data_IF_113253942129
#
_entry.id   IF_113253942129
#
_cell.length_a   1.000
_cell.length_b   1.000
_cell.length_c   1.000
_cell.angle_alpha   90.00
_cell.angle_beta   90.00
_cell.angle_gamma   90.00
#
_symmetry.space_group_name_H-M   'P 1'
#
loop_
_entity.id
_entity.type
_entity.pdbx_description
1 polymer ?
#
# COMPACT_ATOMS: atom_id res chain seq x y z
N UNK A 1 13.33 1.35 7.32
CA UNK A 1 14.04 2.46 6.92
C UNK A 1 15.16 2.66 6.88
N UNK A 2 15.97 3.17 6.39
CA UNK A 2 17.47 3.84 6.41
C UNK A 2 17.36 4.99 7.57
N UNK A 3 18.19 5.23 8.83
CA UNK A 3 18.73 6.45 9.19
C UNK A 3 18.98 7.35 8.74
N UNK A 4 18.07 8.72 9.19
CA UNK A 4 18.36 9.90 8.43
C UNK A 4 17.31 10.24 7.09
N UNK A 5 17.22 9.07 6.80
CA UNK A 5 16.31 9.20 5.69
C UNK A 5 14.97 10.45 5.52
N UNK A 6 14.36 11.04 4.80
CA UNK A 6 13.37 11.96 4.76
C UNK A 6 12.14 11.04 4.60
N UNK A 7 12.25 9.79 4.10
CA UNK A 7 10.88 9.02 4.79
C UNK A 7 11.08 8.73 6.17
N UNK A 8 11.71 8.21 6.80
CA UNK A 8 11.68 8.07 7.87
C UNK A 8 11.68 9.03 8.68
N UNK A 9 11.77 9.96 9.06
CA UNK A 9 11.30 11.32 9.40
C UNK A 9 9.85 11.57 8.93
N UNK A 10 9.51 11.50 8.02
CA UNK A 10 8.09 11.88 7.14
C UNK A 10 7.20 10.35 8.41
N UNK A 11 7.42 9.71 8.00
CA UNK A 11 6.76 8.65 8.77
C UNK A 11 6.93 9.02 10.13
N UNK A 12 7.65 9.38 11.26
CA UNK A 12 7.74 9.90 12.47
C UNK A 12 6.78 10.88 12.31
N UNK A 13 6.28 11.76 12.09
CA UNK A 13 5.53 13.08 12.04
C UNK A 13 4.18 12.36 11.43
N UNK A 14 4.33 11.64 10.41
CA UNK A 14 2.87 11.39 10.10
C UNK A 14 2.52 9.27 9.73
N UNK A 15 2.38 8.72 10.31
CA UNK A 15 2.55 6.89 10.26
C UNK A 15 1.60 6.42 9.20
N UNK A 16 0.77 7.22 8.21
CA UNK A 16 -0.17 6.74 7.57
C UNK A 16 0.97 7.27 5.83
N UNK A 17 0.55 5.88 5.35
CA UNK A 17 0.97 5.39 4.61
C UNK A 17 0.26 4.72 3.44
N UNK A 18 0.53 4.88 2.58
CA UNK A 18 0.36 3.42 0.75
C UNK A 18 1.57 2.87 0.56
N UNK A 19 1.41 1.84 0.14
CA UNK A 19 2.03 0.68 -0.70
C UNK A 19 2.12 0.09 -1.53
N UNK A 20 2.39 0.42 -2.59
CA UNK A 20 1.60 0.64 -4.07
C UNK A 20 3.27 -0.59 -4.77
N UNK A 21 2.78 -1.79 -5.42
CA UNK A 21 3.06 -2.92 -6.00
C UNK A 21 3.96 -2.03 -7.09
N UNK A 22 3.70 -0.82 -7.88
CA UNK A 22 4.16 -0.16 -8.89
C UNK A 22 4.65 -0.81 -10.57
N UNK A 23 2.94 -1.73 -10.81
CA UNK A 23 3.52 -3.17 -11.94
C UNK A 23 4.51 -2.26 -12.93
N UNK A 24 5.44 -2.67 -13.96
CA UNK A 24 5.79 -2.23 -14.86
C UNK A 24 5.32 -2.63 -15.87
N UNK A 25 4.39 -3.36 -16.30
CA UNK A 25 3.50 -3.65 -17.64
C UNK A 25 2.54 -1.79 -17.42
N UNK A 26 2.53 -1.63 -18.89
CA UNK A 26 1.56 -0.48 -18.96
C UNK A 26 0.29 -0.68 -19.47
N UNK A 27 -0.06 -2.01 -19.64
CA UNK A 27 -1.38 -2.59 -19.67
C UNK A 27 -2.22 -2.81 -18.47
N UNK A 28 -1.94 -2.61 -17.49
CA UNK A 28 -2.19 -3.03 -15.88
C UNK A 28 -3.12 -4.51 -16.12
N UNK A 29 -2.47 -5.49 -16.96
CA UNK A 29 -3.51 -6.38 -16.97
C UNK A 29 -3.51 -7.24 -15.63
N UNK A 30 -2.30 -7.60 -15.17
CA UNK A 30 -2.08 -8.21 -13.76
C UNK A 30 -2.26 -7.66 -12.68
N UNK A 31 -2.42 -5.91 -12.84
CA UNK A 31 -3.45 -4.67 -12.09
C UNK A 31 -1.54 -4.06 -11.00
N UNK A 32 -2.30 -2.73 -10.66
CA UNK A 32 -1.50 -2.03 -9.51
C UNK A 32 -2.06 -2.34 -8.08
N UNK A 33 -1.20 -2.86 -7.34
CA UNK A 33 -1.76 -3.29 -6.05
C UNK A 33 -1.63 -2.29 -4.97
N UNK A 34 -2.19 -2.05 -4.12
CA UNK A 34 -2.13 -0.75 -2.71
C UNK A 34 -2.29 -1.47 -1.65
N UNK A 35 -2.01 -1.05 -0.47
CA UNK A 35 -2.07 -1.21 0.54
C UNK A 35 -2.17 0.49 1.38
N UNK A 36 -3.38 0.46 2.09
CA UNK A 36 -3.35 1.68 2.76
C UNK A 36 -2.91 1.56 4.15
N UNK A 37 -2.44 2.02 4.77
CA UNK A 37 -2.08 1.95 6.74
C UNK A 37 -1.44 2.38 7.86
N UNK A 38 -1.12 2.50 8.44
CA UNK A 38 -0.29 2.92 9.87
C UNK A 38 0.57 2.19 9.77
N UNK A 39 1.72 2.62 9.59
CA UNK A 39 2.68 2.13 10.58
C UNK A 39 3.12 2.36 11.70
N UNK A 40 3.44 0.64 12.00
CA UNK A 40 3.51 0.36 13.93
C UNK A 40 5.13 0.42 13.74
N UNK A 41 5.73 0.95 14.77
CA UNK A 41 6.99 0.17 15.01
C UNK A 41 7.49 -0.93 15.57
N UNK A 42 8.58 -1.74 14.71
CA UNK A 42 8.82 -2.83 15.21
C UNK A 42 10.07 -3.38 16.03
N UNK A 43 9.96 -3.01 17.01
CA UNK A 43 11.85 -3.30 17.71
C UNK A 43 12.21 -4.64 18.13
N UNK A 44 11.34 -5.67 17.36
CA UNK A 44 11.84 -6.85 17.53
C UNK A 44 12.46 -7.14 16.15
N UNK A 45 12.25 -6.59 14.88
CA UNK A 45 12.61 -6.46 13.58
C UNK A 45 13.72 -5.53 13.15
N UNK A 46 13.80 -4.45 14.18
CA UNK A 46 14.44 -3.36 13.86
C UNK A 46 16.05 -3.95 14.26
N UNK A 47 17.08 -2.96 13.80
CA UNK A 47 18.58 -3.48 14.20
C UNK A 47 19.14 -2.42 13.86
N UNK A 48 20.62 -1.87 14.10
CA UNK A 48 21.16 -0.59 14.17
C UNK A 48 21.38 0.04 13.07
N UNK A 49 20.99 -1.02 11.55
CA UNK A 49 21.09 -0.14 10.22
C UNK A 49 19.96 0.34 9.62
N UNK A 50 18.93 0.36 10.49
CA UNK A 50 17.21 0.94 10.09
C UNK A 50 16.46 0.35 10.87
N UNK A 51 15.23 1.32 10.86
CA UNK A 51 14.16 1.16 11.64
C UNK A 51 12.92 0.26 10.41
N UNK A 52 12.72 -0.77 11.30
CA UNK A 52 11.11 -1.56 10.96
C UNK A 52 9.89 -1.07 11.23
N UNK A 53 8.88 -1.75 10.84
CA UNK A 53 7.41 -1.58 11.07
C UNK A 53 6.65 -2.34 10.75
N UNK A 54 5.87 -2.75 11.13
CA UNK A 54 4.35 -3.71 10.88
C UNK A 54 3.40 -2.47 10.18
N UNK A 55 3.04 -2.84 8.78
CA UNK A 55 2.08 -2.46 8.98
C UNK A 55 0.32 -2.61 8.94
N UNK A 56 0.06 -1.90 9.95
CA UNK A 56 -1.55 -2.25 10.18
C UNK A 56 -2.47 -1.51 9.25
N UNK A 57 -2.74 -3.05 8.33
CA UNK A 57 -3.60 -2.65 6.85
C UNK A 57 -5.25 -1.86 7.16
N UNK A 58 -5.22 -0.72 6.82
CA UNK A 58 -6.95 -0.05 6.79
C UNK A 58 -7.78 -0.34 5.18
N UNK A 59 -7.11 -0.40 4.15
CA UNK A 59 -7.46 -0.71 3.11
C UNK A 59 -6.34 -1.30 2.00
N UNK A 60 -7.05 -2.34 1.23
CA UNK A 60 -6.23 -2.74 -0.05
C UNK A 60 -7.14 -2.19 -1.34
N UNK A 61 -6.51 -2.37 -2.19
CA UNK A 61 -6.99 -2.22 -3.31
C UNK A 61 -6.28 -2.84 -4.52
N UNK A 62 -7.00 -3.52 -5.84
CA UNK A 62 -6.31 -3.43 -6.98
C UNK A 62 -7.01 -3.02 -8.14
N UNK A 63 -6.75 -2.09 -8.90
CA UNK A 63 -6.54 -2.00 -10.02
C UNK A 63 -6.25 -2.85 -11.81
N UNK A 64 -7.56 -2.81 -12.15
CA UNK A 64 -6.74 -3.72 -13.52
C UNK A 64 -7.49 -3.10 -15.05
N UNK A 65 -6.60 -2.88 -16.09
CA UNK A 65 -7.78 -3.25 -17.21
C UNK A 65 -8.07 -4.37 -17.54
N UNK A 66 -9.16 -4.48 -17.76
CA UNK A 66 -10.08 -5.88 -18.31
C UNK A 66 -10.80 -5.26 -19.73
N UNK A 67 -10.52 -5.81 -20.59
CA UNK A 67 -11.67 -5.24 -21.80
C UNK A 67 -12.28 -3.80 -22.64
N UNK A 68 -11.17 -3.37 -22.03
CA UNK A 68 -10.98 -1.70 -21.89
C UNK A 68 -12.51 -1.05 -21.26
N UNK A 69 -12.12 -1.79 -20.11
CA UNK A 69 -12.59 -1.16 -18.94
C UNK A 69 -11.93 -1.36 -17.37
N UNK A 70 -12.02 -0.80 -16.46
CA UNK A 70 -11.03 -0.20 -15.26
C UNK A 70 -12.06 -1.03 -14.29
N UNK A 71 -11.18 -2.50 -13.21
CA UNK A 71 -11.81 -2.70 -12.50
C UNK A 71 -11.40 -2.48 -11.05
N UNK A 72 -11.64 -2.28 -10.21
CA UNK A 72 -11.49 -1.65 -8.92
C UNK A 72 -11.85 -2.88 -8.28
N UNK A 73 -10.79 -3.33 -7.49
CA UNK A 73 -11.57 -4.87 -6.49
C UNK A 73 -10.79 -3.64 -5.21
N UNK A 74 -11.91 -3.73 -4.04
CA UNK A 74 -11.08 -2.59 -2.91
C UNK A 74 -11.90 -3.91 -1.29
N UNK A 75 -10.91 -3.36 -0.72
CA UNK A 75 -11.67 -4.10 0.50
C UNK A 75 -10.88 -2.46 1.60
N UNK A 76 -12.19 -2.55 2.61
CA UNK A 76 -11.65 -2.18 4.46
C UNK A 76 -12.26 -3.25 5.28
N UNK A 77 -12.13 -2.84 5.86
CA UNK A 77 -12.70 -3.88 7.78
C UNK A 77 -14.25 -2.99 7.35
N UNK A 78 -14.80 -2.03 7.11
CA UNK A 78 -15.95 -1.38 7.08
C UNK A 78 -16.48 -1.61 5.83
N UNK A 79 -16.36 -1.60 4.86
CA UNK A 79 -17.15 -1.55 3.73
C UNK A 79 -16.78 -3.26 2.71
N UNK A 80 -15.95 -3.80 3.61
CA UNK A 80 -15.65 -5.44 3.07
C UNK A 80 -14.95 -5.40 1.79
N UNK A 81 -15.08 -6.26 0.79
CA UNK A 81 -14.97 -6.83 -0.37
C UNK A 81 -15.29 -5.58 -1.24
N UNK A 82 -15.42 -5.16 -2.06
CA UNK A 82 -16.07 -4.50 -3.51
C UNK A 82 -15.79 -4.73 -4.52
N UNK A 83 -16.30 -5.26 -5.57
CA UNK A 83 -15.79 -5.03 -7.16
C UNK A 83 -16.66 -3.92 -7.99
N UNK A 84 -15.69 -3.06 -8.88
CA UNK A 84 -16.59 -1.69 -9.49
C UNK A 84 -15.84 -1.66 -10.89
N UNK A 85 -16.64 -1.26 -11.30
CA UNK A 85 -16.36 -1.31 -12.99
C UNK A 85 -16.61 -0.07 -13.90
N UNK A 86 -15.32 0.69 -14.36
CA UNK A 86 -15.89 1.95 -15.30
C UNK A 86 -15.44 1.95 -16.06
N UNK A 87 -15.91 2.69 -17.29
CA UNK A 87 -15.72 2.90 -18.50
C UNK A 87 -14.85 4.35 -18.90
#
# INVERSE_FOLDING_TARGET
MMPDSHKLADVGRDPRVELHSSPIEDDLSSGDAKLAGVLVADAATGGEEGAAFILDVTKASVVKVIDKQLEFTTWSPADRLRVQYRT
#
